data_IF_006186877125
#
_entry.id   IF_006186877125
#
_cell.length_a   1.000
_cell.length_b   1.000
_cell.length_c   1.000
_cell.angle_alpha   90.00
_cell.angle_beta   90.00
_cell.angle_gamma   90.00
#
_symmetry.space_group_name_H-M   'P 1'
#
loop_
_entity.id
_entity.type
_entity.pdbx_description
1 polymer ?
#
# COMPACT_ATOMS: atom_id res chain seq x y z
N UNK A 1 30.92 13.92 4.33
CA UNK A 1 30.31 13.51 3.21
C UNK A 1 30.85 12.11 3.00
N UNK A 2 31.67 10.86 3.59
CA UNK A 2 32.01 9.49 4.02
C UNK A 2 30.73 9.12 4.42
N UNK A 3 29.23 9.47 5.28
CA UNK A 3 28.15 8.76 5.09
C UNK A 3 27.42 8.30 4.17
N UNK A 4 27.29 8.56 3.14
CA UNK A 4 26.25 8.61 2.02
C UNK A 4 27.47 7.53 0.84
N UNK A 5 28.45 7.40 1.09
CA UNK A 5 29.40 6.75 -0.04
C UNK A 5 29.17 5.04 0.31
N UNK A 6 28.53 4.66 1.03
CA UNK A 6 28.27 3.51 2.26
C UNK A 6 26.72 3.25 1.80
N UNK A 7 26.47 2.62 1.21
CA UNK A 7 24.85 2.13 1.41
C UNK A 7 24.55 1.38 3.00
N UNK A 8 25.42 0.42 3.37
CA UNK A 8 25.53 -0.14 4.78
C UNK A 8 25.19 0.87 5.77
N UNK A 9 25.65 1.72 5.72
CA UNK A 9 26.10 3.05 6.71
C UNK A 9 24.68 3.69 6.78
N UNK A 10 24.14 4.35 5.83
CA UNK A 10 22.77 4.87 5.58
C UNK A 10 21.64 3.91 6.40
N UNK A 11 21.63 2.82 5.84
CA UNK A 11 20.45 1.65 6.04
C UNK A 11 20.87 1.12 7.71
N UNK A 12 22.21 1.24 8.56
CA UNK A 12 22.25 1.27 9.88
C UNK A 12 21.67 2.19 10.26
N UNK A 13 22.43 3.66 10.02
CA UNK A 13 21.32 4.82 10.59
C UNK A 13 20.16 4.80 10.64
N UNK A 14 19.94 4.67 9.40
CA UNK A 14 17.94 4.49 9.21
C UNK A 14 17.58 3.28 10.16
N UNK A 15 17.79 2.61 10.20
CA UNK A 15 17.42 1.37 11.30
C UNK A 15 17.82 1.55 12.74
N UNK A 16 18.55 2.18 13.10
CA UNK A 16 18.76 2.63 14.53
C UNK A 16 17.76 3.91 14.71
N UNK A 17 17.49 4.11 13.81
CA UNK A 17 16.49 5.89 14.47
C UNK A 17 15.14 4.85 14.51
N UNK A 18 14.91 3.93 13.42
CA UNK A 18 13.58 3.13 13.95
C UNK A 18 13.45 2.33 15.34
N UNK A 19 14.34 1.97 15.97
CA UNK A 19 14.62 1.28 17.18
C UNK A 19 14.83 2.25 18.28
N UNK A 20 15.49 3.36 17.86
CA UNK A 20 15.00 4.45 19.20
C UNK A 20 13.32 4.76 19.02
N UNK A 21 12.97 4.82 18.23
CA UNK A 21 11.66 5.94 18.21
C UNK A 21 10.67 4.18 18.39
N UNK A 22 10.87 3.12 18.63
CA UNK A 22 10.61 1.58 18.68
C UNK A 22 10.13 1.55 20.70
N UNK A 23 11.84 1.67 20.99
CA UNK A 23 12.04 2.09 22.83
C UNK A 23 11.44 3.18 23.16
N UNK A 24 11.48 4.31 22.56
CA UNK A 24 10.78 5.64 22.89
C UNK A 24 8.98 5.47 22.90
N UNK A 25 8.49 4.63 21.82
CA UNK A 25 6.90 4.18 21.47
C UNK A 25 6.78 3.80 22.79
N UNK A 26 7.47 1.97 23.01
CA UNK A 26 7.04 1.94 24.32
C UNK A 26 7.21 2.77 25.50
N UNK A 27 7.95 3.15 25.85
CA UNK A 27 8.17 4.01 26.87
C UNK A 27 6.84 5.30 26.96
N UNK A 28 6.58 5.63 25.87
CA UNK A 28 5.38 6.92 25.52
C UNK A 28 4.33 6.17 25.78
N UNK A 29 4.09 5.00 25.25
CA UNK A 29 3.14 4.25 25.76
C UNK A 29 2.34 3.38 27.21
N UNK A 30 3.58 3.58 27.68
CA UNK A 30 3.53 2.91 29.21
C UNK A 30 3.09 4.06 30.29
N UNK A 31 4.13 5.61 29.39
CA UNK A 31 4.29 6.54 30.95
C UNK A 31 2.98 7.55 30.40
N UNK A 32 2.56 8.15 28.99
CA UNK A 32 1.15 8.63 28.89
C UNK A 32 0.19 8.27 28.40
N UNK A 33 -1.05 9.54 28.35
CA UNK A 33 -2.14 9.05 28.30
C UNK A 33 -2.20 9.10 26.59
N UNK A 34 -1.79 9.92 25.65
CA UNK A 34 -1.46 10.19 24.50
C UNK A 34 -0.66 9.04 23.96
N UNK A 35 -1.20 7.69 23.41
CA UNK A 35 -0.50 6.79 22.66
C UNK A 35 0.70 6.92 21.81
N UNK A 36 1.34 6.48 21.50
CA UNK A 36 2.26 6.06 20.72
C UNK A 36 1.55 5.18 19.45
N UNK A 37 1.42 3.81 20.27
CA UNK A 37 0.88 3.24 19.33
C UNK A 37 -0.41 3.48 18.44
N UNK A 38 -0.30 2.90 16.87
CA UNK A 38 -1.46 3.57 16.41
C UNK A 38 -2.46 2.19 16.67
N UNK A 39 -4.09 2.83 16.43
CA UNK A 39 -4.88 2.01 17.15
C UNK A 39 -5.02 0.88 15.76
N UNK A 40 -4.67 1.23 14.49
CA UNK A 40 -4.94 0.40 13.64
C UNK A 40 -3.90 -1.22 14.11
N UNK A 41 -3.07 -0.69 14.54
CA UNK A 41 -1.82 -2.01 15.14
C UNK A 41 -2.67 -2.79 15.95
N UNK A 42 -3.30 -2.35 17.07
CA UNK A 42 -4.27 -2.79 18.08
C UNK A 42 -5.35 -4.02 17.38
N UNK A 43 -6.44 -3.24 16.35
CA UNK A 43 -7.19 -4.08 15.70
C UNK A 43 -6.39 -4.75 14.52
N UNK A 44 -5.05 -5.13 14.49
CA UNK A 44 -4.28 -5.88 13.71
C UNK A 44 -3.95 -7.28 14.73
N UNK A 45 -3.13 -6.69 15.64
CA UNK A 45 -3.09 -7.54 17.16
C UNK A 45 -4.19 -8.25 17.37
N UNK A 46 -5.37 -7.67 17.67
CA UNK A 46 -6.88 -8.42 18.78
C UNK A 46 -7.10 -9.08 17.37
N UNK A 47 -7.16 -9.18 16.06
CA UNK A 47 -7.43 -9.92 15.18
C UNK A 47 -6.89 -11.21 14.73
N UNK A 48 -5.32 -10.65 15.22
CA UNK A 48 -4.32 -12.22 14.75
C UNK A 48 -4.69 -12.98 15.90
N UNK A 49 -5.00 -12.35 17.27
CA UNK A 49 -5.48 -13.39 18.62
C UNK A 49 -6.71 -14.12 18.39
N UNK A 50 -7.41 -14.04 17.25
CA UNK A 50 -8.61 -14.05 16.64
C UNK A 50 -8.17 -15.16 15.80
N UNK A 51 -7.49 -15.34 14.91
CA UNK A 51 -7.06 -16.35 14.07
C UNK A 51 -6.29 -17.31 14.80
N UNK A 52 -5.53 -16.85 15.97
CA UNK A 52 -4.71 -18.19 16.92
C UNK A 52 -5.59 -18.84 17.55
N UNK A 53 -7.18 -18.57 17.54
CA UNK A 53 -7.67 -19.53 18.33
C UNK A 53 -8.63 -19.93 17.51
N UNK A 54 -8.11 -20.24 15.92
CA UNK A 54 -9.26 -20.66 14.88
C UNK A 54 -10.47 -20.06 14.51
N UNK A 55 -10.31 -18.85 15.16
CA UNK A 55 -11.27 -18.18 15.27
C UNK A 55 -11.26 -16.94 13.55
N UNK A 56 -12.27 -16.31 13.12
CA UNK A 56 -11.82 -15.28 12.30
C UNK A 56 -11.49 -14.05 12.43
N UNK A 57 -10.73 -13.25 11.36
CA UNK A 57 -10.09 -12.26 12.07
C UNK A 57 -11.22 -10.93 12.14
N UNK A 58 -12.23 -10.76 11.54
CA UNK A 58 -13.50 -10.25 11.28
C UNK A 58 -14.36 -10.62 12.58
N UNK A 59 -14.03 -11.73 13.67
CA UNK A 59 -14.60 -11.41 14.79
C UNK A 59 -14.00 -10.07 15.52
N UNK A 60 -12.73 -9.77 15.26
CA UNK A 60 -12.53 -8.84 15.66
C UNK A 60 -13.48 -7.22 14.91
N UNK A 61 -13.91 -6.13 15.82
CA UNK A 61 -14.52 -5.05 15.25
C UNK A 61 -14.06 -4.00 14.94
N UNK A 62 -14.60 -3.25 13.68
CA UNK A 62 -13.56 -2.85 12.44
C UNK A 62 -12.30 -3.23 11.77
N UNK A 63 -11.90 -4.41 12.21
CA UNK A 63 -11.43 -5.33 11.34
C UNK A 63 -11.69 -4.82 10.03
N UNK A 64 -10.75 -4.66 8.72
CA UNK A 64 -11.26 -4.38 7.38
C UNK A 64 -9.94 -4.83 6.65
N UNK A 65 -8.79 -5.34 7.22
CA UNK A 65 -7.50 -5.50 5.95
C UNK A 65 -7.86 -6.84 5.70
N UNK A 66 -6.86 -7.02 4.84
CA UNK A 66 -6.77 -8.77 4.58
C UNK A 66 -6.35 -9.85 5.53
N UNK A 67 -7.21 -10.77 5.89
CA UNK A 67 -6.33 -11.76 6.83
C UNK A 67 -4.98 -12.60 6.59
N UNK A 68 -4.96 -12.04 5.15
CA UNK A 68 -2.95 -12.05 5.22
C UNK A 68 -2.28 -11.39 6.45
N UNK A 69 -3.05 -10.11 6.58
CA UNK A 69 -1.93 -9.35 7.38
C UNK A 69 -2.08 -9.92 9.02
N UNK A 70 -3.69 -10.48 9.30
CA UNK A 70 -3.12 -11.11 10.87
C UNK A 70 -2.61 -12.23 10.76
N UNK A 71 -2.37 -13.44 9.76
CA UNK A 71 -1.73 -14.32 9.57
C UNK A 71 -0.17 -13.88 9.90
N UNK A 72 0.52 -12.95 8.88
CA UNK A 72 1.57 -12.56 8.95
C UNK A 72 2.03 -11.77 10.54
N UNK A 73 0.91 -11.76 11.34
CA UNK A 73 0.90 -10.89 13.01
C UNK A 73 0.83 -11.94 13.57
N UNK A 74 0.70 -13.57 13.63
CA UNK A 74 0.33 -14.27 14.38
C UNK A 74 1.07 -14.21 15.82
N UNK A 75 2.70 -14.00 15.72
CA UNK A 75 3.34 -14.16 16.83
C UNK A 75 3.18 -12.91 17.57
N UNK A 76 2.33 -11.89 17.43
CA UNK A 76 2.00 -10.91 18.46
C UNK A 76 0.47 -11.11 19.30
N UNK A 77 -0.16 -11.95 19.02
CA UNK A 77 -1.17 -13.30 19.29
C UNK A 77 -0.66 -13.92 21.13
N UNK A 78 0.66 -13.61 21.06
CA UNK A 78 1.28 -14.29 22.19
C UNK A 78 1.15 -13.56 23.12
N UNK A 79 0.38 -13.78 24.44
CA UNK A 79 -0.35 -12.53 25.55
C UNK A 79 0.41 -12.98 27.20
N UNK A 80 1.76 -13.90 26.84
CA UNK A 80 2.48 -14.23 28.26
C UNK A 80 3.14 -12.90 28.57
N UNK A 81 3.53 -13.15 29.68
CA UNK A 81 4.38 -11.96 30.56
C UNK A 81 5.32 -11.61 30.56
N UNK A 82 5.97 -10.93 30.99
CA UNK A 82 7.51 -10.06 31.18
C UNK A 82 8.10 -9.76 29.73
N UNK A 83 9.26 -9.86 29.74
CA UNK A 83 9.82 -9.02 28.28
C UNK A 83 9.63 -9.97 27.28
N UNK A 84 9.23 -11.28 27.35
CA UNK A 84 9.17 -11.85 26.03
C UNK A 84 7.55 -11.25 25.59
N UNK A 85 6.58 -11.25 26.24
CA UNK A 85 5.36 -10.58 26.20
C UNK A 85 5.12 -9.40 25.46
N UNK A 86 6.37 -8.65 25.94
CA UNK A 86 6.66 -6.69 25.62
C UNK A 86 7.14 -7.40 23.79
N UNK A 87 8.40 -8.30 23.27
CA UNK A 87 8.34 -8.28 22.28
C UNK A 87 8.09 -9.02 21.07
N UNK A 88 6.68 -9.78 21.52
CA UNK A 88 5.49 -10.54 20.70
C UNK A 88 4.87 -9.33 20.08
N UNK A 89 4.22 -8.70 21.10
CA UNK A 89 3.64 -7.59 21.05
C UNK A 89 4.17 -6.65 20.02
N UNK A 90 5.51 -6.29 20.31
CA UNK A 90 6.55 -5.49 19.40
C UNK A 90 6.58 -5.94 17.91
N UNK A 91 6.40 -7.18 17.61
CA UNK A 91 6.59 -7.70 16.71
C UNK A 91 6.47 -7.32 15.40
N UNK A 92 4.94 -7.33 14.47
CA UNK A 92 4.27 -6.47 14.13
C UNK A 92 5.26 -4.93 14.04
N UNK A 93 5.25 -4.51 14.81
CA UNK A 93 5.60 -3.00 14.48
C UNK A 93 7.40 -3.10 14.30
N UNK A 94 7.93 -3.97 14.41
CA UNK A 94 9.60 -4.16 14.10
C UNK A 94 9.23 -5.29 12.44
N UNK A 95 8.29 -5.50 12.27
CA UNK A 95 8.46 -6.19 11.03
C UNK A 95 7.47 -4.96 9.40
N UNK A 96 7.13 -3.97 10.20
CA UNK A 96 6.29 -2.78 9.74
C UNK A 96 7.93 -2.21 9.29
N UNK A 97 8.38 -1.69 10.45
CA UNK A 97 9.87 -0.55 10.49
C UNK A 97 10.91 -1.40 9.83
N UNK A 98 10.65 -2.90 9.62
CA UNK A 98 11.84 -3.43 8.44
C UNK A 98 11.93 -3.33 7.25
N UNK A 99 9.84 -3.57 6.88
CA UNK A 99 9.33 -3.58 5.73
C UNK A 99 9.92 -1.97 4.85
N UNK A 100 9.91 -1.15 5.51
CA UNK A 100 9.54 0.55 5.22
C UNK A 100 11.16 0.76 5.05
N UNK A 101 12.38 0.42 6.02
CA UNK A 101 13.99 -0.01 5.70
C UNK A 101 14.20 -0.65 4.35
N UNK A 102 13.70 -1.79 3.80
CA UNK A 102 13.33 -2.77 2.43
C UNK A 102 12.46 -1.93 1.69
N UNK A 103 11.96 -1.06 2.01
CA UNK A 103 11.30 -0.13 0.61
C UNK A 103 12.28 1.03 0.22
N UNK A 104 12.63 1.46 1.17
CA UNK A 104 13.77 2.46 0.55
C UNK A 104 15.11 1.69 0.35
N UNK A 105 15.66 0.75 0.38
CA UNK A 105 16.72 0.14 -0.38
C UNK A 105 16.54 -0.33 -1.19
N UNK A 106 15.03 -1.07 -1.97
CA UNK A 106 14.43 -0.93 -3.32
C UNK A 106 14.57 0.31 -3.86
N UNK A 107 14.07 1.15 -3.30
CA UNK A 107 14.27 2.81 -4.42
C UNK A 107 15.08 2.97 -4.51
N UNK A 108 16.32 3.16 -3.60
CA UNK A 108 18.05 3.36 -4.26
C UNK A 108 18.25 2.17 -5.04
N UNK A 109 18.07 0.98 -4.80
CA UNK A 109 18.44 -0.12 -6.24
C UNK A 109 17.53 0.12 -7.48
N UNK A 110 16.62 0.95 -7.55
CA UNK A 110 15.45 1.22 -8.29
C UNK A 110 16.58 2.61 -9.28
N UNK A 111 16.51 3.28 -8.44
CA UNK A 111 17.41 4.45 -8.86
C UNK A 111 19.16 4.14 -9.53
N UNK A 112 19.86 3.64 -8.63
CA UNK A 112 20.87 2.73 -9.45
C UNK A 112 21.16 2.44 -10.53
N UNK A 113 20.21 1.29 -10.46
CA UNK A 113 20.28 0.15 -11.26
C UNK A 113 19.37 0.45 -12.76
N UNK A 114 18.09 1.24 -12.56
CA UNK A 114 16.91 1.62 -13.87
C UNK A 114 17.46 2.91 -14.30
N UNK A 115 17.77 3.88 -13.29
CA UNK A 115 17.75 5.60 -13.24
C UNK A 115 19.16 5.87 -13.77
N UNK A 116 20.13 4.96 -13.64
CA UNK A 116 21.28 4.88 -13.45
C UNK A 116 22.34 6.17 -12.49
N UNK A 117 21.51 6.83 -11.78
CA UNK A 117 21.75 7.95 -10.64
C UNK A 117 23.34 7.46 -9.96
N UNK A 118 23.82 8.21 -9.92
CA UNK A 118 25.47 7.63 -8.83
C UNK A 118 24.90 7.24 -7.28
N UNK A 119 25.74 6.37 -7.09
CA UNK A 119 25.37 5.90 -5.67
C UNK A 119 25.00 6.87 -4.29
N UNK A 120 25.63 7.43 -4.33
CA UNK A 120 26.08 8.63 -3.49
C UNK A 120 24.25 9.76 -3.63
N UNK A 121 24.58 9.84 -5.18
CA UNK A 121 23.66 11.06 -5.32
C UNK A 121 21.63 9.73 -4.70
N UNK A 122 21.95 8.79 -5.18
CA UNK A 122 20.42 8.33 -5.07
C UNK A 122 20.10 7.95 -3.43
N UNK A 123 21.23 7.53 -2.84
CA UNK A 123 21.46 7.42 -1.12
C UNK A 123 21.19 8.73 -0.36
N UNK A 124 21.60 9.90 -1.01
CA UNK A 124 21.31 11.40 -0.26
C UNK A 124 19.59 10.96 -0.42
N UNK A 125 18.95 11.29 -1.56
CA UNK A 125 17.60 11.39 -1.89
C UNK A 125 16.58 10.59 -1.66
N UNK A 126 16.99 9.44 -1.32
CA UNK A 126 16.21 8.68 -0.21
C UNK A 126 16.44 8.82 1.00
N UNK A 127 17.43 8.94 1.47
CA UNK A 127 17.79 9.22 2.97
C UNK A 127 16.58 10.23 2.99
N UNK A 128 16.94 11.67 2.41
CA UNK A 128 15.98 12.57 3.15
C UNK A 128 14.69 12.39 2.77
N UNK A 129 14.35 11.84 1.94
CA UNK A 129 12.58 11.64 1.50
C UNK A 129 12.20 10.41 2.38
N UNK A 130 12.66 9.59 2.54
CA UNK A 130 12.22 7.84 2.79
C UNK A 130 12.95 7.88 4.16
N UNK A 131 14.30 7.64 4.31
CA UNK A 131 15.03 6.40 5.29
C UNK A 131 15.03 7.09 6.28
N UNK A 132 15.55 8.27 6.42
CA UNK A 132 15.91 9.29 7.94
C UNK A 132 14.77 10.60 7.29
N UNK A 133 13.44 10.49 7.01
CA UNK A 133 12.26 10.81 7.42
C UNK A 133 11.71 11.18 8.46
N UNK A 134 11.57 11.62 9.66
CA UNK A 134 11.18 11.72 10.46
C UNK A 134 9.94 11.38 10.64
N UNK A 135 8.99 11.65 9.87
CA UNK A 135 7.41 11.19 9.52
C UNK A 135 7.11 9.57 9.08
N UNK A 136 8.15 9.51 8.01
CA UNK A 136 7.96 7.85 7.51
C UNK A 136 8.44 7.17 8.58
N UNK A 137 9.73 7.14 9.51
CA UNK A 137 9.92 6.20 10.63
C UNK A 137 9.09 6.23 11.66
N UNK A 138 8.43 7.50 11.72
CA UNK A 138 7.27 7.27 12.88
C UNK A 138 6.46 6.91 12.41
N UNK A 139 5.74 6.81 11.68
CA UNK A 139 4.11 5.67 10.73
C UNK A 139 5.01 4.42 10.70
N UNK A 140 5.81 3.65 10.29
CA UNK A 140 6.21 2.39 10.78
C UNK A 140 6.57 1.89 11.89
N UNK A 141 7.24 2.95 13.02
CA UNK A 141 7.44 2.56 14.14
C UNK A 141 6.05 2.54 15.58
N UNK A 142 5.22 3.14 14.94
CA UNK A 142 3.69 3.10 15.68
C UNK A 142 2.74 2.45 15.29
N UNK A 143 3.40 1.50 14.10
CA UNK A 143 2.75 -0.28 13.73
C UNK A 143 1.96 0.22 12.17
N UNK A 144 1.84 0.97 11.74
CA UNK A 144 1.41 0.87 10.48
C UNK A 144 1.89 0.36 9.68
N UNK A 145 1.17 -0.66 8.71
CA UNK A 145 1.48 -1.90 7.77
C UNK A 145 1.66 -1.33 6.55
N UNK A 146 1.58 -0.02 6.15
CA UNK A 146 2.38 0.52 4.83
C UNK A 146 3.19 0.60 4.52
N UNK A 147 4.47 0.11 5.15
CA UNK A 147 6.13 0.04 5.04
C UNK A 147 5.49 -1.35 4.10
N UNK A 148 5.39 -2.49 4.14
CA UNK A 148 4.56 -3.39 3.53
C UNK A 148 4.47 -3.49 1.84
N UNK A 149 3.12 -2.64 1.70
CA UNK A 149 2.53 -2.00 0.51
C UNK A 149 3.54 -0.83 -0.07
N UNK A 150 5.02 -0.30 0.64
CA UNK A 150 5.43 0.48 -0.11
C UNK A 150 6.76 -0.74 -0.45
N UNK A 151 7.29 -2.08 0.13
CA UNK A 151 7.82 -2.58 -0.54
C UNK A 151 7.27 -3.56 -1.75
N UNK A 152 6.08 -3.97 -1.68
CA UNK A 152 5.18 -4.83 -2.93
C UNK A 152 5.42 -3.50 -4.14
N UNK A 153 5.04 -2.08 -3.50
CA UNK A 153 4.96 -1.03 -5.17
C UNK A 153 6.02 -0.88 -5.76
N UNK A 154 7.70 -0.78 -5.17
CA UNK A 154 8.76 -0.48 -5.25
C UNK A 154 9.13 -1.87 -6.37
N UNK A 155 9.01 -3.00 -5.59
CA UNK A 155 9.22 -4.74 -6.09
C UNK A 155 8.42 -4.90 -7.56
N UNK A 156 7.27 -4.27 -7.32
CA UNK A 156 6.51 -3.93 -8.29
C UNK A 156 7.10 -3.43 -10.14
N UNK A 157 7.33 -1.69 -9.20
CA UNK A 157 8.09 -1.28 -10.48
C UNK A 157 9.21 -1.82 -10.99
N UNK A 158 10.37 -2.58 -9.54
CA UNK A 158 11.42 -3.21 -10.48
C UNK A 158 11.25 -4.48 -11.27
N UNK A 159 10.15 -4.86 -11.13
CA UNK A 159 10.23 -6.19 -11.62
C UNK A 159 9.72 -5.65 -13.22
N UNK A 160 8.90 -4.85 -13.08
CA UNK A 160 8.12 -4.14 -14.59
C UNK A 160 9.11 -3.28 -15.50
N UNK A 161 10.38 -2.83 -14.64
CA UNK A 161 11.30 -2.04 -15.14
C UNK A 161 12.35 -2.97 -15.98
N UNK A 162 12.25 -4.02 -14.96
CA UNK A 162 13.77 -4.75 -16.02
C UNK A 162 12.62 -6.42 -16.22
N UNK A 163 11.67 -5.78 -16.98
CA UNK A 163 10.83 -6.83 -17.88
C UNK A 163 10.45 -8.28 -17.50
N UNK A 164 10.46 -8.13 -16.27
CA UNK A 164 9.94 -9.33 -15.46
C UNK A 164 8.75 -9.77 -15.48
N UNK A 165 7.45 -9.90 -16.84
CA UNK A 165 6.52 -10.00 -16.65
C UNK A 165 5.62 -11.10 -15.51
N UNK A 166 6.09 -12.13 -15.50
CA UNK A 166 5.33 -12.78 -14.38
C UNK A 166 5.39 -12.45 -12.86
N UNK A 167 7.08 -12.44 -12.75
CA UNK A 167 7.21 -11.59 -11.08
C UNK A 167 6.38 -10.51 -11.04
N UNK A 168 6.46 -9.65 -11.95
CA UNK A 168 5.55 -8.30 -11.85
C UNK A 168 4.11 -8.59 -11.68
N UNK A 169 3.66 -9.06 -12.74
CA UNK A 169 2.09 -9.62 -12.25
C UNK A 169 1.78 -10.58 -11.11
N UNK A 170 2.32 -10.77 -10.69
CA UNK A 170 2.35 -11.89 -9.49
C UNK A 170 2.40 -10.73 -8.34
N UNK A 171 3.44 -10.28 -8.50
CA UNK A 171 3.25 -8.90 -6.90
C UNK A 171 2.30 -7.89 -6.75
N UNK A 172 1.64 -7.51 -8.55
CA UNK A 172 0.18 -6.79 -8.52
C UNK A 172 -0.58 -7.84 -7.83
N UNK A 173 -0.78 -8.74 -8.09
CA UNK A 173 -1.69 -9.80 -7.82
C UNK A 173 -1.87 -9.77 -6.02
N UNK A 174 -0.63 -10.26 -5.44
CA UNK A 174 -0.57 -9.95 -3.95
C UNK A 174 -1.27 -8.79 -3.68
N UNK A 175 -0.44 -7.39 -4.08
CA UNK A 175 -0.54 -6.20 -3.73
C UNK A 175 -1.81 -5.67 -3.88
N UNK A 176 -2.79 -5.98 -5.01
CA UNK A 176 -4.40 -5.61 -4.75
C UNK A 176 -4.80 -6.47 -3.89
N UNK A 177 -4.53 -7.73 -3.72
CA UNK A 177 -5.05 -8.67 -2.31
C UNK A 177 -4.77 -8.24 -1.09
N UNK A 178 -3.58 -7.60 -0.71
CA UNK A 178 -3.08 -7.04 0.20
C UNK A 178 -4.16 -5.79 0.64
N UNK A 179 -4.07 -4.91 -0.04
CA UNK A 179 -4.86 -3.84 -0.44
C UNK A 179 -5.48 -3.10 -1.98
N UNK A 180 -6.80 -3.08 -1.94
CA UNK A 180 -7.44 -3.06 -3.08
C UNK A 180 -6.72 -1.91 -4.36
N UNK A 181 -6.29 -0.54 -3.56
CA UNK A 181 -6.05 0.53 -4.89
C UNK A 181 -4.43 0.50 -5.68
N UNK A 182 -3.46 -0.44 -5.53
CA UNK A 182 -2.31 -0.63 -6.00
C UNK A 182 -3.01 -1.25 -7.54
N UNK A 183 -4.50 -1.82 -7.74
CA UNK A 183 -4.61 -2.20 -9.10
C UNK A 183 -4.94 -1.11 -9.81
N UNK A 184 -4.68 0.41 -9.94
CA UNK A 184 -4.06 1.52 -10.77
C UNK A 184 -3.02 1.42 -11.21
N UNK A 185 -2.26 0.95 -10.80
CA UNK A 185 -0.67 0.29 -11.34
C UNK A 185 -0.68 -0.48 -12.75
N UNK A 186 -1.76 -1.15 -12.70
CA UNK A 186 -1.58 -2.50 -13.37
C UNK A 186 -1.83 -1.75 -14.92
N UNK A 187 -2.75 -0.70 -14.65
CA UNK A 187 -3.46 0.03 -15.32
C UNK A 187 -1.76 0.77 -16.51
N UNK A 188 -1.30 1.72 -15.91
CA UNK A 188 0.02 2.07 -15.96
C UNK A 188 1.24 0.81 -16.61
N UNK A 189 1.22 0.03 -16.32
CA UNK A 189 1.99 -1.44 -16.21
C UNK A 189 1.98 -1.74 -17.87
N UNK A 190 0.33 -2.46 -18.35
CA UNK A 190 -0.23 -2.34 -19.25
C UNK A 190 0.49 -1.13 -20.52
N UNK A 191 0.28 -0.13 -20.36
CA UNK A 191 0.52 1.32 -21.21
C UNK A 191 2.02 1.20 -21.55
N UNK A 192 3.41 0.73 -20.28
CA UNK A 192 4.53 1.06 -20.15
C UNK A 192 4.96 -0.16 -21.26
N UNK A 193 4.20 -1.71 -21.48
CA UNK A 193 5.09 -2.81 -21.77
C UNK A 193 4.68 -2.43 -22.98
N UNK A 194 4.79 -2.19 -24.23
CA UNK A 194 4.18 -1.97 -25.53
C UNK A 194 5.57 -2.87 -26.15
N UNK A 195 4.44 -2.90 -27.52
CA UNK A 195 5.02 -4.22 -28.68
C UNK A 195 6.48 -3.48 -28.83
N UNK A 196 6.86 -2.49 -29.29
CA UNK A 196 8.16 -1.59 -29.42
C UNK A 196 8.97 -2.08 -28.21
N UNK A 197 8.60 -1.95 -26.99
CA UNK A 197 9.62 -2.48 -25.53
C UNK A 197 9.81 -3.87 -25.74
N UNK A 198 9.00 -4.49 -26.54
CA UNK A 198 8.90 -6.62 -27.09
C UNK A 198 9.73 -6.52 -28.07
N UNK A 199 10.28 -5.53 -28.42
CA UNK A 199 11.12 -5.68 -29.33
C UNK A 199 10.49 -5.55 -31.23
N UNK A 200 9.09 -5.84 -31.11
CA UNK A 200 8.37 -5.36 -32.47
C UNK A 200 8.44 -4.31 -32.66
N UNK A 201 8.45 -4.76 -34.67
CA UNK A 201 8.54 -3.37 -35.24
C UNK A 201 7.22 -2.82 -35.00
N UNK A 202 7.44 -0.99 -35.39
CA UNK A 202 6.51 -0.33 -35.33
C UNK A 202 5.27 -0.43 -36.06
N UNK A 203 4.11 -0.76 -36.13
CA UNK A 203 3.05 -1.30 -36.37
C UNK A 203 2.66 -0.14 -37.66
N UNK A 204 2.59 -0.60 -39.47
CA UNK A 204 2.54 0.20 -40.43
C UNK A 204 1.69 0.67 -40.45
N UNK A 205 0.09 0.23 -40.04
CA UNK A 205 -1.06 0.24 -40.17
C UNK A 205 -2.04 1.12 -39.20
N UNK A 206 -2.71 2.27 -39.90
CA UNK A 206 -3.39 2.93 -38.99
C UNK A 206 -5.11 2.66 -39.05
N UNK A 207 -5.42 2.02 -38.81
CA UNK A 207 -7.21 1.69 -38.76
C UNK A 207 -7.24 0.85 -37.07
N UNK A 208 -8.46 1.44 -36.85
CA UNK A 208 -8.28 1.00 -35.22
C UNK A 208 -8.19 -0.46 -34.78
N UNK A 209 -8.68 -0.91 -35.40
CA UNK A 209 -8.62 -2.67 -34.99
C UNK A 209 -7.31 -3.42 -35.31
N UNK A 210 -6.19 -2.69 -35.98
CA UNK A 210 -5.01 -3.15 -35.53
C UNK A 210 -4.35 -2.20 -34.60
N UNK A 211 -4.49 -1.43 -33.69
CA UNK A 211 -4.75 -0.83 -32.92
C UNK A 211 -4.89 -1.19 -31.47
N UNK A 212 -6.11 -1.65 -31.49
CA UNK A 212 -6.70 -2.88 -30.81
C UNK A 212 -5.99 -4.27 -30.47
N UNK A 213 -5.55 -4.82 -31.80
CA UNK A 213 -4.85 -6.43 -31.80
C UNK A 213 -3.23 -5.45 -32.02
N UNK A 214 -2.63 -4.82 -31.66
CA UNK A 214 -1.57 -4.80 -31.53
C UNK A 214 -1.16 -3.78 -30.08
N UNK A 215 -2.37 -3.94 -29.18
CA UNK A 215 -2.55 -3.82 -28.33
C UNK A 215 -2.09 -5.18 -27.44
N UNK A 216 -2.21 -6.03 -27.78
CA UNK A 216 -2.32 -7.56 -27.11
C UNK A 216 -0.45 -7.68 -27.41
N UNK A 217 0.53 -7.72 -26.81
CA UNK A 217 1.51 -8.19 -26.39
C UNK A 217 1.52 -9.33 -25.33
N UNK A 218 2.81 -10.09 -25.50
CA UNK A 218 2.92 -11.42 -25.20
C UNK A 218 3.25 -10.69 -23.23
N UNK A 219 3.83 -10.00 -23.48
CA UNK A 219 4.14 -9.57 -21.91
C UNK A 219 2.67 -8.60 -21.14
N UNK A 220 2.17 -8.42 -21.78
CA UNK A 220 1.24 -7.84 -21.29
C UNK A 220 -0.05 -9.00 -21.09
N UNK A 221 -0.11 -9.87 -22.00
CA UNK A 221 -0.86 -11.00 -21.59
C UNK A 221 -0.33 -12.51 -20.50
N UNK A 222 0.61 -12.04 -20.45
CA UNK A 222 1.68 -12.94 -19.23
C UNK A 222 1.47 -11.90 -17.91
N UNK A 223 1.50 -10.69 -17.79
CA UNK A 223 1.61 -10.04 -16.66
C UNK A 223 0.39 -10.28 -16.04
N UNK A 224 -0.95 -9.60 -17.26
CA UNK A 224 -2.43 -10.06 -17.03
C UNK A 224 -2.71 -11.07 -16.39
N UNK A 225 -1.98 -12.47 -16.99
CA UNK A 225 -2.55 -13.97 -16.37
C UNK A 225 -1.89 -14.08 -15.04
N UNK A 226 -0.59 -14.02 -14.94
CA UNK A 226 -0.04 -13.33 -13.77
C UNK A 226 -0.43 -13.16 -12.37
N UNK A 227 -1.33 -11.63 -12.62
CA UNK A 227 -1.68 -10.66 -11.76
C UNK A 227 -3.24 -11.61 -11.45
N UNK A 228 -4.16 -12.00 -12.39
CA UNK A 228 -5.43 -12.52 -11.98
C UNK A 228 -5.13 -13.81 -11.17
N UNK A 229 -4.05 -14.60 -11.48
CA UNK A 229 -3.75 -15.59 -11.37
C UNK A 229 -3.65 -16.01 -9.60
N UNK A 230 -2.42 -14.96 -9.20
CA UNK A 230 -2.13 -15.10 -8.22
C UNK A 230 -3.22 -13.99 -6.83
N UNK A 231 -4.05 -12.90 -7.55
CA UNK A 231 -5.39 -13.03 -6.81
C UNK A 231 -6.23 -13.20 -6.80
N UNK A 232 -6.86 -14.37 -7.63
CA UNK A 232 -7.48 -14.95 -7.66
C UNK A 232 -7.55 -16.13 -6.37
N UNK A 233 -6.16 -16.98 -6.38
CA UNK A 233 -6.10 -17.91 -5.54
C UNK A 233 -5.61 -17.78 -4.19
N UNK A 234 -4.99 -16.06 -4.32
CA UNK A 234 -5.46 -15.78 -2.83
C UNK A 234 -6.52 -15.62 -2.17
N UNK A 235 -7.49 -14.79 -3.14
CA UNK A 235 -8.89 -14.80 -2.69
C UNK A 235 -9.69 -15.65 -2.32
N UNK A 236 -9.38 -17.30 -3.32
CA UNK A 236 -9.88 -18.15 -3.23
C UNK A 236 -9.93 -18.48 -1.81
N UNK A 237 -8.29 -19.18 -1.59
CA UNK A 237 -8.11 -19.21 -0.41
C UNK A 237 -8.65 -18.51 0.65
N UNK A 238 -9.08 -17.62 0.83
CA UNK A 238 -8.72 -17.06 2.28
C UNK A 238 -10.98 -16.62 2.34
N UNK A 239 -10.89 -16.78 1.06
CA UNK A 239 -12.75 -16.62 0.79
C UNK A 239 -13.62 -18.76 1.74
N UNK A 240 -12.49 -19.59 1.25
CA UNK A 240 -12.69 -20.57 1.73
C UNK A 240 -12.91 -20.88 3.04
N UNK A 241 -11.74 -20.04 3.97
CA UNK A 241 -11.66 -19.95 5.28
C UNK A 241 -12.33 -19.42 5.40
N UNK A 242 -12.79 -18.32 5.67
CA UNK A 242 -13.59 -16.97 6.08
C UNK A 242 -14.78 -16.44 5.79
N UNK A 243 -15.60 -17.13 3.92
CA UNK A 243 -16.90 -16.92 3.85
C UNK A 243 -17.04 -15.39 3.41
N UNK A 244 -18.29 -15.03 3.18
CA UNK A 244 -18.85 -13.86 2.58
C UNK A 244 -18.34 -12.36 3.61
N UNK A 245 -17.91 -12.69 4.77
CA UNK A 245 -17.41 -11.98 5.82
C UNK A 245 -15.70 -11.12 4.97
N UNK A 246 -15.19 -12.35 4.71
CA UNK A 246 -13.57 -12.08 4.12
C UNK A 246 -14.11 -10.52 2.34
N UNK A 247 -14.93 -11.29 1.60
CA UNK A 247 -15.24 -10.29 0.66
C UNK A 247 -16.03 -9.01 1.49
N UNK A 248 -16.67 -8.45 1.94
CA UNK A 248 -17.80 -8.20 2.69
C UNK A 248 -16.44 -6.81 3.55
N UNK A 249 -15.73 -7.10 4.54
CA UNK A 249 -15.11 -6.32 5.15
C UNK A 249 -13.51 -5.80 4.41
N UNK A 250 -12.83 -6.83 3.30
CA UNK A 250 -11.36 -6.50 3.15
C UNK A 250 -12.03 -5.35 1.26
N UNK A 251 -13.12 -5.84 0.55
CA UNK A 251 -13.41 -5.08 -0.26
C UNK A 251 -14.49 -4.34 -0.51
N UNK A 252 -15.88 -5.03 -0.37
CA UNK A 252 -16.90 -3.91 -0.43
C UNK A 252 -17.44 -3.10 0.33
N UNK A 253 -16.77 -3.28 1.52
CA UNK A 253 -16.74 -2.28 2.46
C UNK A 253 -16.47 -1.09 2.15
N UNK A 254 -14.97 -0.89 1.21
CA UNK A 254 -14.67 0.23 0.78
C UNK A 254 -15.68 1.24 -0.41
N UNK A 255 -16.58 0.48 -0.99
CA UNK A 255 -17.31 0.83 -1.95
C UNK A 255 -18.45 1.71 -1.32
N UNK A 256 -19.03 1.19 0.25
CA UNK A 256 -19.97 1.63 1.02
C UNK A 256 -19.77 2.36 1.78
N UNK A 257 -18.29 2.81 2.44
CA UNK A 257 -18.04 3.14 3.51
C UNK A 257 -18.25 4.89 3.34
N UNK A 258 -18.79 5.56 4.00
CA UNK A 258 -19.23 6.98 4.11
C UNK A 258 -18.35 7.65 5.68
N UNK A 259 -17.63 8.86 5.80
CA UNK A 259 -17.54 9.31 6.76
C UNK A 259 -17.70 11.07 6.55
N UNK A 260 -18.59 11.48 7.65
CA UNK A 260 -19.50 12.50 7.46
C UNK A 260 -18.91 13.71 8.61
N UNK A 261 -18.21 13.16 9.62
CA UNK A 261 -17.85 14.26 10.59
C UNK A 261 -16.28 14.76 11.13
N UNK A 262 -15.50 13.70 10.35
CA UNK A 262 -14.22 14.36 10.55
C UNK A 262 -13.07 14.05 9.22
N UNK A 263 -14.13 14.38 7.86
CA UNK A 263 -13.98 13.64 6.62
C UNK A 263 -13.10 15.36 6.26
N UNK A 264 -12.16 15.48 5.57
CA UNK A 264 -11.53 16.00 4.97
C UNK A 264 -11.40 15.81 3.42
N UNK A 265 -11.95 14.86 2.76
CA UNK A 265 -12.24 14.90 1.62
C UNK A 265 -12.76 16.25 0.66
N UNK A 266 -12.93 16.49 -0.72
CA UNK A 266 -13.09 17.82 -1.34
C UNK A 266 -14.56 16.79 -1.55
N UNK A 267 -15.15 16.10 -1.36
CA UNK A 267 -16.49 16.10 -1.27
C UNK A 267 -17.43 16.43 0.40
N UNK A 268 -16.47 16.38 1.20
CA UNK A 268 -16.86 16.58 3.18
C UNK A 268 -17.95 17.21 3.08
N UNK A 269 -18.19 18.34 2.38
CA UNK A 269 -19.99 19.35 2.95
C UNK A 269 -21.06 19.01 2.00
N UNK A 270 -20.73 18.23 1.10
CA UNK A 270 -21.68 17.08 0.10
C UNK A 270 -22.45 16.47 0.83
N UNK A 271 -21.25 15.47 1.35
CA UNK A 271 -21.08 14.62 2.23
C UNK A 271 -22.20 14.69 3.68
N UNK A 272 -21.79 15.40 4.33
CA UNK A 272 -22.36 16.10 5.38
C UNK A 272 -23.91 16.67 4.94
N UNK A 273 -24.12 17.18 4.69
CA UNK A 273 -25.43 17.67 3.97
C UNK A 273 -26.24 16.59 3.46
N UNK A 274 -25.74 15.44 2.11
CA UNK A 274 -26.80 14.40 2.19
C UNK A 274 -27.01 13.35 3.27
N UNK A 275 -25.57 13.52 4.26
CA UNK A 275 -26.25 12.55 5.85
C UNK A 275 -26.93 13.20 6.35
N UNK A 276 -27.52 14.87 6.28
CA UNK A 276 -29.07 15.85 7.45
C UNK A 276 -29.59 15.41 6.26
N UNK A 277 -30.39 14.86 5.52
CA UNK A 277 -31.23 14.80 4.93
C UNK A 277 -31.70 15.93 3.87
N UNK A 278 -30.30 16.38 3.33
CA UNK A 278 -30.81 17.51 2.55
C UNK A 278 -30.61 17.33 0.60
N UNK A 279 -30.02 16.13 0.51
CA UNK A 279 -29.72 15.75 -0.96
C UNK A 279 -30.51 14.27 -0.98
N UNK A 280 -31.41 14.59 -2.60
CA UNK A 280 -31.87 13.69 -2.68
C UNK A 280 -31.25 12.47 -4.14
N UNK A 281 -29.56 12.84 -3.89
CA UNK A 281 -28.66 11.88 -4.66
C UNK A 281 -27.77 10.97 -4.38
N UNK A 282 -27.45 10.21 -4.64
CA UNK A 282 -26.30 9.35 -3.99
C UNK A 282 -24.75 9.71 -4.52
N UNK A 283 -24.88 10.88 -4.33
CA UNK A 283 -23.18 11.48 -4.21
C UNK A 283 -21.95 10.81 -3.66
N UNK A 284 -22.16 9.74 -3.10
CA UNK A 284 -21.06 8.76 -2.92
C UNK A 284 -20.48 8.09 -4.30
N UNK A 285 -21.60 8.16 -5.13
CA UNK A 285 -20.90 7.30 -6.58
C UNK A 285 -20.17 7.78 -7.35
N UNK A 286 -20.39 9.44 -7.05
CA UNK A 286 -20.56 10.15 -8.13
C UNK A 286 -18.52 10.48 -7.67
N UNK A 287 -18.24 10.71 -6.20
CA UNK A 287 -17.12 11.12 -5.92
C UNK A 287 -15.91 9.80 -6.43
N UNK A 288 -16.21 8.65 -7.05
CA UNK A 288 -15.39 7.68 -7.97
C UNK A 288 -15.22 8.03 -8.69
N UNK A 289 -16.23 8.74 -9.80
CA UNK A 289 -15.46 9.34 -10.96
C UNK A 289 -14.73 9.95 -11.39
N UNK A 290 -14.10 11.16 -10.69
CA UNK A 290 -13.19 11.79 -11.04
C UNK A 290 -11.76 10.80 -10.48
N UNK A 291 -12.05 10.27 -9.09
CA UNK A 291 -10.94 9.50 -8.74
C UNK A 291 -10.50 8.45 -10.12
N UNK A 292 -11.32 7.61 -10.35
CA UNK A 292 -10.90 6.20 -11.57
C UNK A 292 -10.45 7.03 -12.57
N UNK A 293 -11.55 8.45 -13.32
CA UNK A 293 -10.91 8.78 -14.40
C UNK A 293 -9.97 9.64 -14.87
N UNK A 294 -8.89 10.28 -13.36
CA UNK A 294 -8.14 11.00 -13.12
C UNK A 294 -6.85 9.17 -13.13
N UNK A 295 -6.82 8.11 -12.65
CA UNK A 295 -5.64 7.20 -11.75
C UNK A 295 -6.22 6.61 -12.70
N UNK A 296 -7.07 5.76 -13.62
CA UNK A 296 -7.19 5.13 -14.43
C UNK A 296 -7.21 5.32 -15.73
N UNK A 297 -7.85 6.48 -16.19
CA UNK A 297 -7.65 6.84 -17.84
C UNK A 297 -6.99 8.12 -18.17
N UNK A 298 -7.37 9.38 -17.40
CA UNK A 298 -6.00 10.12 -18.08
C UNK A 298 -4.43 9.52 -17.93
N UNK A 299 -4.26 9.57 -16.28
CA UNK A 299 -2.78 9.32 -15.94
C UNK A 299 -2.11 8.16 -17.16
N UNK A 300 -2.46 7.17 -17.22
CA UNK A 300 -2.28 5.89 -17.64
C UNK A 300 -1.24 6.08 -18.86
N UNK A 301 -2.77 7.14 -20.29
CA UNK A 301 -3.00 7.62 -21.22
C UNK A 301 -1.77 8.98 -21.71
N UNK A 302 -0.99 9.37 -20.59
CA UNK A 302 -0.52 10.45 -20.63
C UNK A 302 0.68 10.58 -20.35
N UNK A 303 1.26 10.10 -19.15
CA UNK A 303 2.46 9.89 -18.66
C UNK A 303 3.38 8.22 -18.66
N UNK A 304 1.99 7.30 -18.59
CA UNK A 304 2.93 5.85 -18.66
C UNK A 304 3.46 5.97 -19.88
N UNK A 305 3.92 5.82 -21.03
CA UNK A 305 4.41 5.81 -21.61
C UNK A 305 5.78 7.08 -21.86
N UNK A 306 5.92 7.74 -20.90
CA UNK A 306 7.17 8.58 -20.74
C UNK A 306 7.67 8.23 -19.60
N UNK A 307 7.01 8.33 -18.52
CA UNK A 307 7.95 7.27 -17.60
C UNK A 307 6.96 7.03 -16.40
N UNK A 308 7.22 5.45 -16.36
CA UNK A 308 6.18 4.58 -15.29
C UNK A 308 5.89 5.34 -13.62
N UNK A 309 7.46 5.35 -13.25
CA UNK A 309 7.58 5.74 -11.79
C UNK A 309 6.53 6.93 -11.51
N UNK A 310 6.71 8.62 -12.30
CA UNK A 310 6.12 9.61 -12.53
C UNK A 310 4.48 9.23 -12.78
N UNK A 311 4.03 8.41 -13.61
CA UNK A 311 2.93 7.93 -13.95
C UNK A 311 1.95 7.25 -12.19
N UNK A 312 2.48 6.36 -11.70
CA UNK A 312 2.43 5.85 -10.68
C UNK A 312 2.57 6.61 -9.28
N UNK A 313 3.62 7.43 -9.67
CA UNK A 313 3.29 8.56 -8.36
C UNK A 313 2.28 9.36 -8.32
N UNK A 314 1.53 10.20 -9.35
CA UNK A 314 0.51 11.09 -10.20
C UNK A 314 -0.53 9.82 -9.81
N UNK A 315 -0.40 8.92 -9.94
CA UNK A 315 -1.83 7.65 -10.03
C UNK A 315 -2.04 7.78 -8.25
N UNK A 316 -1.13 7.42 -8.00
CA UNK A 316 -1.48 7.43 -5.88
C UNK A 316 -1.99 8.78 -5.64
N UNK A 317 -0.94 10.20 -5.99
CA UNK A 317 -2.03 11.03 -5.87
C UNK A 317 -3.31 11.74 -6.00
N UNK A 318 -3.46 11.42 -7.43
CA UNK A 318 -5.17 11.44 -7.87
C UNK A 318 -6.18 10.75 -6.82
N UNK A 319 -5.80 8.96 -6.76
CA UNK A 319 -6.31 8.64 -6.05
C UNK A 319 -6.35 8.99 -4.48
N UNK A 320 -5.40 8.81 -4.28
CA UNK A 320 -6.01 9.43 -2.62
C UNK A 320 -6.52 11.18 -2.54
N UNK A 321 -5.77 11.93 -3.06
CA UNK A 321 -6.68 13.74 -3.45
C UNK A 321 -7.99 13.52 -3.40
N UNK A 322 -8.73 12.45 -4.52
CA UNK A 322 -10.03 12.76 -5.08
C UNK A 322 -10.88 11.62 -4.26
N UNK A 323 -9.96 10.97 -3.07
CA UNK A 323 -10.86 9.75 -2.41
C UNK A 323 -12.06 10.60 -1.31
N UNK A 324 -13.43 9.63 -1.32
CA UNK A 324 -14.16 10.02 -0.95
C UNK A 324 -14.01 10.56 1.13
N UNK A 325 -13.27 9.14 1.15
CA UNK A 325 -12.72 9.40 2.71
C UNK A 325 -11.64 10.23 3.18
N UNK A 326 -11.27 11.04 3.76
CA UNK A 326 -10.12 11.34 3.83
C UNK A 326 -9.88 11.61 5.31
N UNK A 327 -9.42 10.97 6.67
CA UNK A 327 -10.05 11.27 7.78
C UNK A 327 -8.67 11.21 8.74
N UNK A 328 -8.86 12.25 9.86
CA UNK A 328 -7.45 11.78 10.57
C UNK A 328 -8.70 11.38 11.83
N UNK A 329 -7.87 9.95 12.73
CA UNK A 329 -8.58 9.49 13.63
C UNK A 329 -7.90 9.77 15.18
N UNK A 330 -8.56 10.93 15.48
CA UNK A 330 -7.90 11.74 16.23
C UNK A 330 -8.66 10.21 18.05
N UNK A 331 -8.01 9.86 19.08
CA UNK A 331 -8.88 9.12 20.45
C UNK A 331 -9.39 10.47 20.88
N UNK A 332 -10.90 10.13 20.82
CA UNK A 332 -11.24 10.97 21.76
C UNK A 332 -10.75 10.71 23.25
N UNK A 333 -10.48 11.86 23.89
CA UNK A 333 -10.32 11.84 25.38
C UNK A 333 -11.33 10.72 25.83
N UNK A 334 -10.99 9.60 26.94
CA UNK A 334 -11.64 8.57 27.65
C UNK A 334 -11.68 9.60 28.28
N UNK A 335 -12.72 10.73 28.90
CA UNK A 335 -12.83 10.94 30.19
C UNK A 335 -13.32 10.27 30.73
N UNK A 336 -12.98 10.13 32.41
CA UNK A 336 -13.06 9.66 33.02
C UNK A 336 -14.36 9.33 33.97
#
# INVERSE_FOLDING_TARGET
MALFDSAPRVLLAATALRLILLVYGGWQDANSAMKYTDIDYMVFTDASRYVAKGQSPYARDTYRYTPLLAWMLLPTAWEGGGALGSVTFAFGKILFALADVVAGWLVVQLLRRCYHFPTERALRYVAAVWLWNPMVANISTRGSSEGLLGVLVAALLWATLTKRAVLAGAILGLAVHFKIYPFIYGVSILWWWDAQRDGAAPAKSSTLLSRILGFITPSRVIFTVSALFTFIILNAVMYLQYGMPFLHHTFFHHLTRIDHRHNFSPYSTLLYLASAGGASYRFETLAFLPQLLLAVVAIPLVLAKKSLATAMLAQTFAFVTFNKVCTSQVRPGMSC
#
